data_IF_988814576662
#
_entry.id   IF_988814576662
#
_cell.length_a   1.000
_cell.length_b   1.000
_cell.length_c   1.000
_cell.angle_alpha   90.00
_cell.angle_beta   90.00
_cell.angle_gamma   90.00
#
_symmetry.space_group_name_H-M   'P 1'
#
loop_
_entity.id
_entity.type
_entity.pdbx_description
1 polymer ?
#
# COMPACT_ATOMS: atom_id res chain seq x y z
N UNK A 1 10.18 -32.90 39.15
CA UNK A 1 10.93 -32.85 38.24
C UNK A 1 10.58 -32.84 36.60
N UNK A 2 10.23 -34.21 36.34
CA UNK A 2 9.58 -34.54 35.07
C UNK A 2 8.20 -33.52 34.78
N UNK A 3 7.28 -33.70 35.75
CA UNK A 3 6.05 -32.94 35.42
C UNK A 3 6.00 -31.16 35.12
N UNK A 4 6.93 -30.98 36.23
CA UNK A 4 6.97 -29.66 35.83
C UNK A 4 7.61 -29.33 34.65
N UNK A 5 8.84 -29.82 34.15
CA UNK A 5 9.15 -29.60 32.51
C UNK A 5 8.27 -29.74 31.86
N UNK A 6 7.48 -30.92 31.58
CA UNK A 6 6.05 -30.97 30.98
C UNK A 6 5.12 -30.10 30.70
N UNK A 7 5.14 -28.97 31.91
CA UNK A 7 4.42 -28.02 31.81
C UNK A 7 4.87 -26.45 31.37
N UNK A 8 6.06 -26.61 31.87
CA UNK A 8 6.99 -26.05 30.73
C UNK A 8 7.20 -25.64 29.25
N UNK A 9 6.94 -26.76 29.18
CA UNK A 9 7.17 -27.48 27.38
C UNK A 9 5.90 -27.35 27.06
N UNK A 10 4.85 -27.35 27.56
CA UNK A 10 3.41 -27.20 27.02
C UNK A 10 3.16 -25.71 27.57
N UNK A 11 3.34 -25.15 27.85
CA UNK A 11 3.24 -23.38 27.60
C UNK A 11 4.05 -22.96 26.81
N UNK A 12 5.72 -23.17 26.22
CA UNK A 12 6.37 -23.05 25.07
C UNK A 12 5.67 -23.28 23.86
N UNK A 13 5.17 -24.59 23.84
CA UNK A 13 4.53 -24.86 22.81
C UNK A 13 3.41 -24.11 21.95
N UNK A 14 2.16 -23.76 23.61
CA UNK A 14 1.30 -22.93 23.22
C UNK A 14 1.68 -21.63 22.49
N UNK A 15 2.57 -21.00 23.34
CA UNK A 15 3.06 -19.87 22.92
C UNK A 15 3.67 -19.94 21.48
N UNK A 16 4.57 -20.81 20.66
CA UNK A 16 4.85 -20.99 19.30
C UNK A 16 3.14 -21.32 18.65
N UNK A 17 2.61 -21.85 19.30
CA UNK A 17 1.29 -21.96 17.96
C UNK A 17 0.69 -20.59 17.91
N UNK A 18 0.49 -19.93 18.77
CA UNK A 18 -0.16 -18.18 19.29
C UNK A 18 0.96 -17.41 17.85
N UNK A 19 1.87 -17.69 18.05
CA UNK A 19 3.05 -16.40 17.29
C UNK A 19 3.12 -17.06 15.94
N UNK A 20 2.58 -18.72 15.48
CA UNK A 20 2.65 -18.78 14.13
C UNK A 20 1.31 -18.25 13.96
N UNK A 21 0.58 -18.55 14.46
CA UNK A 21 -1.30 -18.09 14.11
C UNK A 21 -1.06 -17.04 13.01
N UNK A 22 -0.17 -16.01 14.19
CA UNK A 22 -0.49 -14.31 14.44
C UNK A 22 0.59 -14.02 13.04
N UNK A 23 1.90 -14.94 12.60
CA UNK A 23 2.52 -14.97 11.37
C UNK A 23 1.86 -15.57 10.42
N UNK A 24 0.82 -16.28 10.24
CA UNK A 24 -0.17 -16.81 9.64
C UNK A 24 -1.05 -16.09 8.88
N UNK A 25 -1.77 -15.59 9.90
CA UNK A 25 -2.78 -14.55 9.33
C UNK A 25 -3.11 -13.86 8.56
N UNK A 26 -2.06 -12.83 8.46
CA UNK A 26 -1.91 -12.27 6.63
C UNK A 26 -1.89 -13.25 5.79
N UNK A 27 -1.34 -14.58 6.06
CA UNK A 27 -1.12 -15.54 4.29
C UNK A 27 -2.61 -15.94 4.47
N UNK A 28 -3.67 -16.30 5.28
CA UNK A 28 -4.77 -16.69 5.24
C UNK A 28 -5.63 -16.05 4.48
N UNK A 29 -5.60 -14.59 4.54
CA UNK A 29 -6.68 -13.55 3.80
C UNK A 29 -5.97 -14.07 1.93
N UNK A 30 -4.94 -14.87 1.78
CA UNK A 30 -4.44 -14.94 -0.26
C UNK A 30 -5.15 -16.46 -0.30
N UNK A 31 -4.95 -16.95 0.82
CA UNK A 31 -5.25 -18.96 0.68
C UNK A 31 -6.76 -18.81 0.71
N UNK A 32 -7.14 -19.22 -0.82
CA UNK A 32 -8.72 -19.32 -1.23
C UNK A 32 -8.93 -20.11 -0.21
N UNK A 33 -10.26 -20.04 0.26
CA UNK A 33 -10.62 -21.21 1.60
C UNK A 33 -11.64 -22.34 0.99
N UNK A 34 -11.56 -21.94 -0.67
CA UNK A 34 -12.34 -23.01 -1.67
C UNK A 34 -11.27 -23.44 -3.06
N UNK A 35 -11.28 -24.22 -3.34
CA UNK A 35 -10.69 -25.14 -4.64
C UNK A 35 -11.08 -24.57 -5.97
N UNK A 36 -12.98 -23.80 -5.78
CA UNK A 36 -13.88 -23.59 -6.77
C UNK A 36 -13.60 -22.49 -7.20
N UNK A 37 -13.26 -21.47 -6.53
CA UNK A 37 -12.84 -20.22 -7.50
C UNK A 37 -11.45 -20.15 -7.84
N UNK A 38 -11.10 -20.56 -9.01
CA UNK A 38 -9.97 -19.89 -9.96
C UNK A 38 -10.68 -18.76 -10.66
N UNK A 39 -9.91 -17.34 -9.76
CA UNK A 39 -10.45 -16.14 -10.13
C UNK A 39 -9.24 -15.37 -10.35
N UNK A 40 -8.76 -14.89 -9.60
CA UNK A 40 -7.42 -14.26 -9.03
C UNK A 40 -6.27 -15.12 -8.14
N UNK A 41 -5.58 -15.38 -8.38
CA UNK A 41 -4.69 -16.07 -7.82
C UNK A 41 -4.25 -14.77 -6.95
N UNK A 42 -4.06 -14.94 -5.44
CA UNK A 42 -3.33 -13.62 -4.76
C UNK A 42 -1.86 -13.50 -5.31
N UNK A 43 -1.25 -13.89 -5.97
CA UNK A 43 -0.21 -13.59 -6.63
C UNK A 43 -0.70 -12.15 -7.79
N UNK A 44 -1.47 -12.30 -8.28
CA UNK A 44 -2.36 -11.81 -9.56
C UNK A 44 -2.74 -10.17 -8.87
N UNK A 45 -3.51 -10.10 -7.86
CA UNK A 45 -4.19 -9.13 -7.31
C UNK A 45 -2.96 -8.12 -6.32
N UNK A 46 -1.93 -9.19 -5.72
CA UNK A 46 -0.60 -8.51 -5.68
C UNK A 46 0.13 -7.56 -6.29
N UNK A 47 0.15 -8.50 -7.79
CA UNK A 47 1.32 -7.70 -9.08
C UNK A 47 -0.32 -6.68 -9.71
N UNK A 48 -1.43 -6.59 -9.34
CA UNK A 48 -2.27 -5.70 -10.19
C UNK A 48 -1.85 -4.03 -9.19
N UNK A 49 -1.80 -4.64 -7.49
CA UNK A 49 -1.42 -3.62 -6.64
C UNK A 49 -0.27 -2.98 -6.91
N UNK A 50 0.78 -3.59 -7.08
CA UNK A 50 1.71 -3.06 -7.58
C UNK A 50 2.21 -2.53 -9.10
N UNK A 51 1.23 -2.72 -9.49
CA UNK A 51 1.09 -1.91 -11.00
C UNK A 51 0.44 -0.74 -10.57
N UNK A 52 -0.31 -0.36 -10.19
CA UNK A 52 -0.97 0.95 -10.02
C UNK A 52 -0.69 1.31 -8.90
N UNK A 53 0.56 0.63 -7.77
CA UNK A 53 1.69 1.89 -7.16
C UNK A 53 2.66 2.58 -8.16
N UNK A 54 3.04 2.05 -9.53
CA UNK A 54 3.84 2.25 -10.69
C UNK A 54 2.85 3.58 -11.20
N UNK A 55 2.04 3.80 -11.28
CA UNK A 55 0.63 4.66 -11.82
C UNK A 55 0.72 5.89 -11.01
N UNK A 56 0.72 5.80 -9.63
CA UNK A 56 0.64 6.55 -8.69
C UNK A 56 2.04 7.73 -9.04
N UNK A 57 3.40 7.12 -9.17
CA UNK A 57 4.56 8.34 -9.63
C UNK A 57 4.48 9.09 -10.60
N UNK A 58 3.93 8.42 -12.16
CA UNK A 58 3.22 9.05 -13.11
C UNK A 58 2.15 10.15 -12.90
N UNK A 59 1.06 9.61 -12.51
CA UNK A 59 0.33 10.81 -11.91
C UNK A 59 0.53 12.12 -11.03
N UNK A 60 1.59 12.10 -9.81
CA UNK A 60 2.26 12.63 -9.08
C UNK A 60 3.17 13.58 -10.38
N UNK A 61 3.72 13.49 -11.50
CA UNK A 61 4.60 14.03 -12.31
C UNK A 61 3.33 14.89 -13.41
N UNK A 62 2.57 14.49 -13.19
CA UNK A 62 1.70 15.17 -14.23
C UNK A 62 0.69 16.39 -13.69
N UNK A 63 0.47 15.59 -11.84
CA UNK A 63 0.30 16.98 -11.13
C UNK A 63 1.06 18.02 -11.08
N UNK A 64 2.54 17.71 -10.84
CA UNK A 64 3.65 18.82 -10.94
C UNK A 64 3.71 19.51 -11.73
N UNK A 65 3.68 18.82 -13.04
CA UNK A 65 3.41 19.58 -14.36
C UNK A 65 2.65 20.82 -14.49
N UNK A 66 0.85 19.83 -14.00
CA UNK A 66 -0.17 21.14 -13.76
C UNK A 66 0.21 22.02 -12.70
N UNK A 67 0.78 22.10 -11.54
CA UNK A 67 0.93 23.27 -10.99
C UNK A 67 1.84 24.43 -11.15
N UNK A 68 3.46 23.47 -12.15
CA UNK A 68 3.49 24.42 -12.46
C UNK A 68 3.31 25.90 -13.78
N UNK A 69 2.05 24.65 -14.54
CA UNK A 69 1.78 25.65 -15.59
C UNK A 69 0.80 26.94 -14.93
N UNK A 70 -0.01 26.10 -13.76
CA UNK A 70 -1.10 27.12 -13.25
C UNK A 70 -0.23 28.13 -12.31
N UNK A 71 1.09 27.80 -12.08
CA UNK A 71 2.05 29.37 -11.63
C UNK A 71 2.19 30.19 -12.58
N UNK A 72 2.77 29.54 -13.45
CA UNK A 72 3.40 30.65 -15.07
C UNK A 72 1.86 31.37 -14.98
N UNK A 73 0.54 31.08 -15.78
CA UNK A 73 -0.52 31.49 -16.16
C UNK A 73 -1.08 32.58 -14.82
N UNK A 74 -0.60 32.44 -13.89
CA UNK A 74 -0.56 33.67 -12.38
C UNK A 74 0.11 34.38 -12.52
N UNK A 75 1.45 33.99 -12.75
CA UNK A 75 2.59 35.19 -13.13
C UNK A 75 2.42 35.92 -14.31
N UNK A 76 2.12 35.15 -15.53
CA UNK A 76 1.48 36.25 -16.70
C UNK A 76 0.73 37.03 -16.56
N UNK A 77 -0.90 36.60 -15.69
CA UNK A 77 -1.49 37.69 -15.13
C UNK A 77 -1.33 38.84 -14.29
N UNK A 78 -0.56 38.60 -13.29
CA UNK A 78 0.22 39.87 -12.66
C UNK A 78 0.89 41.02 -13.56
N UNK A 79 1.30 40.48 -14.87
CA UNK A 79 2.00 40.91 -15.75
C UNK A 79 1.54 42.14 -16.58
N UNK A 80 0.60 41.10 -17.11
CA UNK A 80 -0.47 41.96 -17.78
C UNK A 80 -1.22 42.63 -16.91
N UNK A 81 -1.80 42.35 -15.81
CA UNK A 81 -2.16 43.44 -14.76
C UNK A 81 -1.52 44.97 -14.59
N UNK A 82 -0.07 44.52 -14.67
CA UNK A 82 0.95 45.56 -14.15
C UNK A 82 1.28 46.20 -15.66
N UNK A 83 0.85 45.92 -16.83
CA UNK A 83 1.20 46.92 -18.05
C UNK A 83 -0.19 47.58 -18.16
N UNK A 84 -0.98 46.95 -18.39
CA UNK A 84 -2.56 47.39 -18.26
C UNK A 84 -2.81 48.67 -16.83
N UNK A 85 -2.40 48.36 -15.63
CA UNK A 85 -2.47 49.91 -14.79
C UNK A 85 -1.42 50.93 -14.67
N UNK A 86 -0.82 50.79 -15.88
CA UNK A 86 0.11 51.87 -16.57
C UNK A 86 -0.29 52.76 -17.73
N UNK A 87 -1.60 52.97 -17.47
CA UNK A 87 -2.57 54.26 -17.97
C UNK A 87 -2.55 55.02 -16.85
#
# INVERSE_FOLDING_TARGET
EMKEEMKDLRSRVEALEQKLQLVLAPFHNLMPSAPEDVGADPISRLSHSLQQLDRIDSLSEQISFLEERLETCKCQEKTLKKHLGKG
#
